data_IF_100272084203
#
_entry.id   IF_100272084203
#
_cell.length_a   1.000
_cell.length_b   1.000
_cell.length_c   1.000
_cell.angle_alpha   90.00
_cell.angle_beta   90.00
_cell.angle_gamma   90.00
#
_symmetry.space_group_name_H-M   'P 1'
#
loop_
_entity.id
_entity.type
_entity.pdbx_description
1 polymer ?
#
# COMPACT_ATOMS: atom_id res chain seq x y z
N UNK A 1 8.29 -3.11 10.67
CA UNK A 1 6.62 -2.87 10.04
C UNK A 1 6.20 -1.90 10.97
N UNK A 2 6.74 -0.75 10.43
CA UNK A 2 6.02 0.44 11.19
C UNK A 2 5.64 1.75 10.30
N UNK A 3 5.07 2.49 10.84
CA UNK A 3 4.17 3.84 9.88
C UNK A 3 5.72 4.25 8.85
N UNK A 4 5.61 4.12 7.72
CA UNK A 4 6.35 4.66 6.86
C UNK A 4 7.76 3.68 6.08
N UNK A 5 7.52 2.46 6.99
CA UNK A 5 8.12 1.24 6.02
C UNK A 5 7.44 1.14 4.63
N UNK A 6 8.15 0.39 3.24
CA UNK A 6 7.83 0.00 2.57
C UNK A 6 7.37 -1.44 3.03
N UNK A 7 6.53 -1.99 2.03
CA UNK A 7 5.95 -3.35 1.80
C UNK A 7 5.66 -3.52 0.54
N UNK A 8 5.72 -5.10 0.48
CA UNK A 8 5.70 -5.42 -1.36
C UNK A 8 3.93 -6.32 -0.83
N UNK A 9 3.02 -6.30 -1.97
CA UNK A 9 1.71 -6.49 -1.80
C UNK A 9 2.12 -8.11 -2.65
N UNK A 10 1.22 -8.59 -1.98
CA UNK A 10 1.43 -10.67 -2.45
C UNK A 10 0.80 -10.51 -3.68
N UNK A 11 -0.27 -9.67 -4.04
CA UNK A 11 -0.78 -9.69 -5.54
C UNK A 11 -1.01 -8.52 -5.75
N UNK A 12 -0.62 -7.63 -6.93
CA UNK A 12 -0.77 -6.51 -7.43
C UNK A 12 -1.94 -5.80 -7.25
N UNK A 13 -2.38 -4.63 -6.98
CA UNK A 13 -2.83 -3.76 -7.32
C UNK A 13 -3.22 -2.90 -7.60
N UNK A 14 -4.67 -2.60 -8.33
CA UNK A 14 -5.18 -1.50 -9.25
C UNK A 14 -6.48 -0.35 -8.34
N UNK A 15 -6.03 0.40 -8.48
CA UNK A 15 -6.40 1.40 -7.11
C UNK A 15 -7.89 1.80 -8.19
N UNK A 16 -8.54 1.78 -8.93
CA UNK A 16 -9.60 2.30 -9.80
C UNK A 16 -9.78 1.19 -11.14
N UNK A 17 -11.12 1.01 -11.10
CA UNK A 17 -11.26 0.61 -12.70
C UNK A 17 -11.05 0.84 -13.99
N UNK A 18 -10.42 2.23 -13.79
CA UNK A 18 -10.08 2.69 -14.98
C UNK A 18 -8.47 3.58 -14.88
N UNK A 19 -7.69 2.86 -13.83
CA UNK A 19 -6.01 2.92 -13.70
C UNK A 19 -5.80 2.33 -14.78
N UNK A 20 -4.58 2.38 -15.45
CA UNK A 20 -3.83 1.59 -16.27
C UNK A 20 -2.60 1.44 -15.37
N UNK A 21 -2.32 1.76 -14.68
CA UNK A 21 -1.57 1.58 -13.49
C UNK A 21 -1.55 0.88 -12.49
N UNK A 22 -0.82 -0.40 -12.07
CA UNK A 22 -0.55 -1.44 -10.82
C UNK A 22 0.39 -1.39 -10.25
N UNK A 23 0.14 -1.30 -8.97
CA UNK A 23 0.50 -1.22 -7.71
C UNK A 23 0.99 -2.80 -7.10
N UNK A 24 2.60 -2.97 -6.59
CA UNK A 24 2.84 -4.60 -6.48
C UNK A 24 3.99 -3.47 -4.70
N UNK A 25 3.67 -2.68 -4.49
CA UNK A 25 4.21 -1.83 -2.96
C UNK A 25 3.39 -0.90 -2.65
N UNK A 26 3.67 -0.36 -0.97
CA UNK A 26 2.88 0.26 -0.39
C UNK A 26 3.82 0.71 0.16
N UNK A 27 3.60 2.25 1.16
CA UNK A 27 4.52 2.37 2.19
C UNK A 27 3.10 2.69 2.91
N UNK A 28 3.32 2.01 4.61
CA UNK A 28 2.16 2.19 5.75
C UNK A 28 1.96 3.33 6.33
N UNK A 29 0.74 4.26 5.81
CA UNK A 29 -0.11 5.06 6.74
C UNK A 29 -0.51 4.86 8.32
N UNK A 30 -0.95 3.95 8.46
CA UNK A 30 -1.06 3.27 9.60
C UNK A 30 -1.53 1.94 9.78
N UNK A 31 -1.54 1.43 10.93
CA UNK A 31 -1.68 -0.17 11.23
C UNK A 31 -3.02 -0.38 11.82
N UNK A 32 -4.03 -0.65 12.18
CA UNK A 32 -5.15 -0.58 12.71
C UNK A 32 -5.40 -2.22 13.16
N UNK A 33 -6.01 -2.27 14.41
CA UNK A 33 -6.48 -3.57 15.63
C UNK A 33 -7.39 -3.56 15.89
N UNK A 34 -7.97 -4.29 15.84
CA UNK A 34 -9.24 -5.04 16.85
C UNK A 34 -9.10 -6.03 17.27
N UNK A 35 -9.82 -6.35 18.53
CA UNK A 35 -10.09 -7.79 19.21
C UNK A 35 -9.89 -8.97 18.02
N UNK A 36 -10.17 -9.18 16.59
CA UNK A 36 -10.59 -9.89 15.86
C UNK A 36 -9.23 -9.93 14.51
N UNK A 37 -9.11 -8.73 14.11
CA UNK A 37 -7.95 -8.61 13.09
C UNK A 37 -7.56 -7.29 12.71
N UNK A 38 -5.95 -7.51 12.35
CA UNK A 38 -4.85 -6.36 11.99
C UNK A 38 -5.05 -5.80 10.40
N UNK A 39 -5.31 -4.83 10.09
CA UNK A 39 -5.22 -4.20 8.96
C UNK A 39 -4.21 -3.39 8.86
N UNK A 40 -3.70 -3.06 7.70
CA UNK A 40 -2.68 -2.22 7.56
C UNK A 40 -3.10 -1.22 5.78
N UNK A 41 -3.16 0.38 6.83
CA UNK A 41 -3.22 1.07 5.87
C UNK A 41 -2.22 1.26 4.53
N UNK A 42 -2.14 1.43 3.17
CA UNK A 42 -1.20 1.72 2.75
C UNK A 42 -1.74 2.69 1.48
N UNK A 43 -0.18 4.15 1.43
CA UNK A 43 -0.40 4.49 0.27
C UNK A 43 0.46 3.71 -0.81
N UNK A 44 -0.15 3.51 -1.93
CA UNK A 44 0.42 2.75 -3.31
C UNK A 44 1.39 3.41 -3.61
N UNK A 45 2.50 2.48 -3.93
CA UNK A 45 3.65 3.10 -4.51
C UNK A 45 4.90 2.58 -5.35
N UNK A 46 5.35 3.27 -6.37
CA UNK A 46 5.89 2.81 -7.58
C UNK A 46 7.29 3.24 -7.12
N UNK A 47 8.16 1.71 -6.95
CA UNK A 47 9.66 2.30 -6.70
C UNK A 47 10.13 2.32 -7.82
N UNK A 48 10.06 2.69 -9.28
CA UNK A 48 10.33 2.86 -10.37
C UNK A 48 10.48 4.32 -10.81
N UNK A 49 9.48 5.22 -10.25
CA UNK A 49 9.55 6.52 -10.24
C UNK A 49 9.94 7.49 -8.79
N UNK A 50 9.99 6.53 -7.41
CA UNK A 50 9.44 6.46 -6.60
C UNK A 50 8.85 7.47 -6.03
N UNK A 51 7.17 7.59 -6.29
CA UNK A 51 6.04 8.36 -6.31
C UNK A 51 5.30 7.20 -5.98
N UNK A 52 4.58 7.95 -4.92
CA UNK A 52 2.78 7.43 -4.66
C UNK A 52 1.70 8.00 -5.05
N UNK A 53 0.82 7.08 -5.53
CA UNK A 53 -0.54 7.00 -6.19
C UNK A 53 -1.09 8.48 -5.56
N UNK A 54 -1.55 9.41 -6.74
CA UNK A 54 -2.89 10.28 -6.39
C UNK A 54 -4.06 9.73 -7.52
N UNK A 55 -4.91 10.35 -7.11
CA UNK A 55 -6.07 10.05 -7.70
C UNK A 55 -6.49 10.97 -8.24
N UNK A 56 -7.47 11.07 -9.41
CA UNK A 56 -8.08 12.09 -10.00
C UNK A 56 -8.12 13.60 -9.26
N UNK A 57 -8.17 14.10 -8.07
CA UNK A 57 -8.21 15.15 -7.36
C UNK A 57 -7.17 15.41 -6.91
N UNK A 58 -5.87 14.36 -7.16
CA UNK A 58 -4.33 15.11 -6.53
C UNK A 58 -4.59 14.46 -5.07
N UNK A 59 -5.50 13.91 -4.39
CA UNK A 59 -5.13 13.22 -3.32
C UNK A 59 -4.88 12.06 -3.34
N UNK A 60 -3.96 11.55 -2.05
CA UNK A 60 -3.15 10.41 -1.28
C UNK A 60 -4.02 9.17 -0.71
N UNK A 61 -4.98 8.65 -1.23
CA UNK A 61 -6.37 7.64 -0.96
C UNK A 61 -4.94 6.74 -0.22
N UNK A 62 -5.60 5.78 0.91
CA UNK A 62 -5.35 4.99 1.59
C UNK A 62 -6.07 3.39 1.16
N UNK A 63 -5.75 2.24 1.08
CA UNK A 63 -5.77 1.36 1.04
C UNK A 63 -5.67 0.35 2.19
N UNK A 64 -6.64 -0.52 2.68
CA UNK A 64 -6.57 -1.36 3.84
C UNK A 64 -6.52 -2.97 3.30
N UNK A 65 -5.48 -3.53 4.10
CA UNK A 65 -4.44 -4.74 3.53
C UNK A 65 -4.72 -5.13 4.53
N UNK A 66 -4.86 -6.88 4.86
CA UNK A 66 -4.35 -7.54 5.54
C UNK A 66 -3.37 -7.79 5.60
N UNK A 67 -2.80 -8.50 7.13
CA UNK A 67 -0.83 -8.21 7.72
C UNK A 67 -1.10 -9.63 6.61
N UNK A 68 -1.72 -10.80 5.74
CA UNK A 68 -1.26 -11.90 5.33
C UNK A 68 -1.50 -11.70 3.72
N UNK A 69 -1.64 -10.15 3.63
CA UNK A 69 -1.62 -10.22 2.40
C UNK A 69 -0.45 -9.11 1.36
N UNK A 70 0.27 -8.87 2.21
CA UNK A 70 1.61 -7.79 2.31
C UNK A 70 2.97 -8.78 3.27
N UNK A 71 4.11 -8.25 2.36
CA UNK A 71 5.43 -8.78 3.04
C UNK A 71 6.40 -7.06 3.58
N UNK A 72 7.21 -7.57 4.82
CA UNK A 72 7.97 -6.56 4.53
C UNK A 72 9.17 -6.68 3.74
N UNK A 73 9.29 -5.20 2.82
CA UNK A 73 10.71 -4.89 1.84
C UNK A 73 11.57 -5.28 2.50
N UNK A 74 12.67 -6.09 2.76
CA UNK A 74 14.14 -5.91 3.32
C UNK A 74 14.80 -4.95 2.91
N UNK A 75 14.88 -3.53 3.08
CA UNK A 75 16.25 -2.99 2.43
C UNK A 75 17.56 -3.57 2.51
N UNK A 76 18.13 -4.17 1.72
CA UNK A 76 19.66 -4.74 2.06
C UNK A 76 20.26 -4.08 2.14
#
# INVERSE_FOLDING_TARGET
MEIGDRVRLKQPFTPTLISTQTYQFGIIAAIVSNNSQTEVLLYLYNPDTATTYTDEFGERPTYSFRLDEIEPCKDT
#
